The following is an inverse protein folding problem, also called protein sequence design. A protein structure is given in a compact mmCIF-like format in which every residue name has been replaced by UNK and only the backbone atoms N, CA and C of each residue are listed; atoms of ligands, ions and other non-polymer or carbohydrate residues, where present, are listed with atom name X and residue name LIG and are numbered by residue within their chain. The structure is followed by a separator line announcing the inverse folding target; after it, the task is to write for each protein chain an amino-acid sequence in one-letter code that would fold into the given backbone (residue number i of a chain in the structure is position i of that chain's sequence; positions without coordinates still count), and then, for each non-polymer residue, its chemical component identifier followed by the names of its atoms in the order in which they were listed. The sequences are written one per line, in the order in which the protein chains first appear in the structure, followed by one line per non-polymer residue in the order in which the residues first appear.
data_IF_858825665211
#
_entry.id   IF_858825665211
#
_cell.length_a   1.000
_cell.length_b   1.000
_cell.length_c   1.000
_cell.angle_alpha   90.00
_cell.angle_beta   90.00
_cell.angle_gamma   90.00
#
_symmetry.space_group_name_H-M   'P 1'
#
loop_
_entity.id
_entity.type
_entity.pdbx_description
1 polymer ?
#
# COMPACT_ATOMS: atom_id res chain seq x y z
N UNK A 1 -7.63 -9.13 28.09
CA UNK A 1 -6.52 -8.59 28.12
C UNK A 1 -6.45 -8.69 30.01
N UNK A 2 -5.26 -8.33 30.75
CA UNK A 2 -5.36 -8.08 31.90
C UNK A 2 -4.56 -6.98 32.41
N UNK A 3 -4.80 -5.83 33.16
CA UNK A 3 -4.18 -4.60 33.47
C UNK A 3 -3.22 -4.33 32.18
N UNK A 4 -3.97 -4.17 31.11
CA UNK A 4 -3.54 -3.14 29.81
C UNK A 4 -2.17 -4.10 29.76
N UNK A 5 -2.31 -5.75 29.72
CA UNK A 5 -1.55 -6.27 28.96
C UNK A 5 -2.21 -7.76 28.44
N UNK A 6 -1.72 -8.73 27.20
CA UNK A 6 -2.15 -8.96 26.55
C UNK A 6 -2.16 -9.96 27.17
N UNK A 7 -2.75 -11.67 27.11
CA UNK A 7 -2.97 -12.58 28.26
C UNK A 7 -3.00 -14.02 27.36
N UNK A 8 -4.28 -13.96 26.27
CA UNK A 8 -4.54 -14.85 25.20
C UNK A 8 -5.19 -14.34 24.02
N UNK A 9 -4.76 -15.16 23.26
CA UNK A 9 -5.23 -14.99 22.01
C UNK A 9 -6.65 -15.56 21.88
N UNK A 10 -7.72 -15.52 21.32
CA UNK A 10 -8.85 -16.33 21.01
C UNK A 10 -8.99 -16.58 19.82
N UNK A 11 -9.05 -17.75 19.15
CA UNK A 11 -9.41 -17.92 17.78
C UNK A 11 -10.76 -18.23 17.50
N UNK A 12 -11.51 -17.95 16.07
CA UNK A 12 -12.52 -18.15 15.95
C UNK A 12 -13.07 -19.34 16.29
N UNK A 13 -12.41 -20.42 16.04
CA UNK A 13 -12.67 -21.86 17.23
C UNK A 13 -12.85 -21.82 18.15
N UNK A 14 -12.97 -20.79 19.20
CA UNK A 14 -13.04 -20.31 20.34
C UNK A 14 -11.40 -21.03 21.46
N UNK A 15 -10.12 -21.40 20.40
CA UNK A 15 -9.55 -22.21 21.63
C UNK A 15 -8.56 -20.34 21.64
N UNK A 16 -8.15 -20.47 23.17
CA UNK A 16 -7.58 -19.92 23.60
C UNK A 16 -5.80 -19.83 23.76
N UNK A 17 -5.05 -19.06 23.23
CA UNK A 17 -3.47 -19.34 23.30
C UNK A 17 -2.81 -18.34 24.18
N UNK A 18 -1.79 -18.96 25.09
CA UNK A 18 -1.53 -17.87 26.23
C UNK A 18 -0.71 -17.00 25.15
N UNK A 19 -0.52 -15.52 25.74
CA UNK A 19 0.24 -14.56 24.98
C UNK A 19 0.47 -13.34 25.85
N UNK A 20 1.96 -13.47 25.84
CA UNK A 20 2.17 -12.02 26.40
C UNK A 20 2.97 -11.00 25.94
N UNK A 21 3.21 -11.12 24.38
CA UNK A 21 3.33 -9.99 23.20
C UNK A 21 2.37 -10.36 22.06
N UNK A 22 1.40 -9.72 21.51
CA UNK A 22 1.11 -9.98 20.34
C UNK A 22 1.41 -9.03 19.50
N UNK A 23 2.00 -9.39 18.46
CA UNK A 23 2.66 -8.22 17.24
C UNK A 23 1.56 -8.80 16.08
N UNK A 24 0.82 -7.81 15.27
CA UNK A 24 0.07 -7.73 14.29
C UNK A 24 0.54 -7.48 13.24
N UNK A 25 0.50 -8.52 11.92
CA UNK A 25 0.92 -8.07 10.47
C UNK A 25 0.34 -9.01 9.72
N UNK A 26 -0.86 -8.30 9.61
CA UNK A 26 -2.44 -8.32 8.44
C UNK A 26 -2.52 -7.41 7.15
N UNK A 27 -1.24 -6.60 6.79
CA UNK A 27 -1.52 -6.37 5.80
C UNK A 27 -1.02 -4.27 6.01
N UNK A 28 -0.91 -3.68 4.91
CA UNK A 28 -0.79 -2.41 5.35
C UNK A 28 -1.83 -1.44 4.06
N UNK A 29 -2.19 0.05 4.37
CA UNK A 29 -3.48 0.36 3.74
C UNK A 29 -2.61 1.73 3.29
N UNK A 30 -2.99 1.83 1.79
CA UNK A 30 -2.85 3.12 1.29
C UNK A 30 -2.76 4.55 1.77
N UNK A 31 -1.93 5.43 2.38
CA UNK A 31 -2.32 6.19 2.84
C UNK A 31 -2.37 7.71 1.76
N UNK A 32 -3.68 7.42 1.23
CA UNK A 32 -3.80 8.48 0.27
C UNK A 32 -5.11 9.47 0.41
N UNK A 33 -5.46 9.39 1.73
CA UNK A 33 -6.65 10.36 2.44
C UNK A 33 -6.51 11.65 1.68
N UNK A 34 -5.36 12.27 2.14
CA UNK A 34 -4.70 13.62 1.32
C UNK A 34 -5.23 14.15 -0.01
N UNK A 35 -5.27 12.75 -0.81
CA UNK A 35 -5.03 12.95 -2.40
C UNK A 35 -7.21 12.65 -2.66
N UNK A 36 -7.52 12.61 -1.61
CA UNK A 36 -9.42 11.77 -2.44
C UNK A 36 -9.62 12.69 -3.14
N UNK A 37 -9.78 14.26 -2.75
CA UNK A 37 -10.52 15.32 -3.64
C UNK A 37 -9.60 16.05 -4.37
N UNK A 38 -8.65 15.56 -4.83
CA UNK A 38 -7.18 15.82 -5.74
C UNK A 38 -7.92 15.94 -7.22
N UNK A 39 -7.19 16.30 -8.19
CA UNK A 39 -7.51 15.85 -9.33
C UNK A 39 -6.50 14.83 -9.81
N UNK A 40 -5.76 14.52 -9.24
CA UNK A 40 -5.24 12.78 -9.75
C UNK A 40 -5.92 11.79 -9.92
N UNK A 41 -5.80 11.14 -10.96
CA UNK A 41 -6.28 9.79 -11.06
C UNK A 41 -6.61 9.00 -10.42
N UNK A 42 -7.56 8.05 -9.60
CA UNK A 42 -7.11 7.64 -8.62
C UNK A 42 -8.03 6.51 -9.19
N UNK A 43 -7.16 4.76 -8.32
CA UNK A 43 -8.18 3.79 -8.56
C UNK A 43 -8.77 3.62 -7.43
N UNK A 44 -10.36 2.36 -7.54
CA UNK A 44 -11.16 2.61 -6.31
C UNK A 44 -10.68 1.71 -5.66
N UNK A 45 -9.60 1.48 -5.57
CA UNK A 45 -8.63 1.14 -4.13
C UNK A 45 -7.89 1.79 -3.70
N UNK A 46 -7.64 2.91 -3.82
CA UNK A 46 -6.87 4.38 -3.52
C UNK A 46 -5.64 4.78 -4.10
N UNK A 47 -5.10 3.65 -4.81
CA UNK A 47 -3.53 4.12 -5.54
C UNK A 47 -3.79 5.16 -6.61
N UNK A 48 -2.70 5.74 -6.81
CA UNK A 48 -2.50 6.90 -7.70
C UNK A 48 -2.17 6.21 -9.42
N UNK A 49 -2.45 6.74 -10.49
CA UNK A 49 -2.22 5.81 -11.48
C UNK A 49 -1.27 6.94 -11.57
N UNK A 50 0.04 5.76 -12.49
CA UNK A 50 1.06 6.43 -12.93
C UNK A 50 1.09 5.78 -14.30
N UNK A 51 1.49 6.77 -15.01
CA UNK A 51 2.30 5.89 -16.64
C UNK A 51 3.75 5.13 -16.63
N UNK A 52 4.25 5.03 -17.58
CA UNK A 52 5.40 4.17 -17.71
C UNK A 52 6.55 4.96 -17.15
N UNK A 53 6.32 6.26 -17.22
CA UNK A 53 7.53 7.25 -16.79
C UNK A 53 6.83 7.77 -15.20
N UNK A 54 6.48 7.38 -14.64
CA UNK A 54 5.72 7.76 -13.21
C UNK A 54 5.05 9.06 -13.10
N UNK A 55 4.91 9.86 -14.33
CA UNK A 55 3.68 10.77 -14.32
C UNK A 55 1.99 10.48 -13.91
N UNK A 56 1.77 11.57 -13.31
CA UNK A 56 0.23 11.47 -12.76
C UNK A 56 -0.19 11.52 -14.21
N UNK A 57 -2.30 11.92 -13.56
CA UNK A 57 -2.90 12.78 -14.41
C UNK A 57 -2.28 14.42 -14.62
N UNK A 58 -1.76 14.62 -13.27
CA UNK A 58 -1.43 15.93 -12.95
C UNK A 58 0.28 16.83 -13.94
N UNK A 59 -0.12 17.46 -14.76
CA UNK A 59 1.26 17.99 -15.32
C UNK A 59 2.37 18.01 -14.63
N UNK A 60 3.32 17.84 -14.64
CA UNK A 60 4.63 17.74 -13.35
C UNK A 60 4.62 17.39 -12.10
N UNK A 61 3.46 16.86 -12.11
CA UNK A 61 3.43 15.64 -10.45
C UNK A 61 3.54 14.04 -10.76
N UNK A 62 4.67 13.83 -10.05
CA UNK A 62 5.31 12.24 -9.90
C UNK A 62 4.35 11.61 -8.75
N UNK A 63 4.36 10.56 -8.90
CA UNK A 63 4.12 9.53 -7.93
C UNK A 63 5.00 8.14 -7.80
N UNK A 64 5.20 7.82 -6.84
CA UNK A 64 6.39 6.42 -6.78
C UNK A 64 6.71 5.84 -5.41
N UNK A 65 6.19 4.24 -5.39
CA UNK A 65 6.46 4.07 -4.35
C UNK A 65 5.42 3.14 -3.82
N UNK A 66 5.26 2.44 -3.10
CA UNK A 66 4.12 1.87 -2.14
C UNK A 66 2.94 2.56 -3.06
N UNK A 67 2.74 3.47 -2.86
CA UNK A 67 1.17 4.64 -2.90
C UNK A 67 0.83 4.71 -4.99
N UNK A 68 1.65 4.35 -5.77
CA UNK A 68 1.69 3.97 -7.26
C UNK A 68 1.15 2.74 -7.53
N UNK A 69 0.45 3.21 -8.39
CA UNK A 69 -0.08 2.00 -9.76
C UNK A 69 0.51 2.29 -11.16
N UNK A 70 0.87 1.18 -11.51
CA UNK A 70 1.55 1.37 -12.59
C UNK A 70 1.47 0.11 -13.85
N UNK A 71 1.33 0.85 -14.90
CA UNK A 71 0.65 0.01 -16.25
C UNK A 71 2.33 -1.49 -16.36
N UNK A 72 1.75 -2.72 -16.54
CA UNK A 72 2.27 -4.04 -16.48
C UNK A 72 2.41 -4.76 -18.00
N UNK A 73 1.94 -3.59 -19.11
CA UNK A 73 1.47 -4.34 -20.35
C UNK A 73 2.13 -5.71 -21.10
N UNK A 74 3.59 -6.23 -20.15
CA UNK A 74 4.08 -7.13 -20.80
C UNK A 74 3.19 -8.46 -19.76
N UNK A 75 2.60 -8.45 -18.90
CA UNK A 75 1.97 -9.41 -18.17
C UNK A 75 0.40 -9.42 -18.76
N UNK A 76 -0.09 -8.60 -19.62
CA UNK A 76 -1.67 -8.34 -19.86
C UNK A 76 -2.32 -7.68 -18.54
N UNK A 77 -1.31 -7.21 -17.89
CA UNK A 77 -1.80 -6.53 -16.66
C UNK A 77 -2.15 -5.13 -16.69
N UNK A 78 -3.36 -3.79 -16.45
CA UNK A 78 -3.47 -3.10 -16.60
C UNK A 78 -2.75 -2.16 -15.53
N UNK A 79 -2.83 -2.04 -14.34
CA UNK A 79 -2.35 -1.17 -13.32
C UNK A 79 -2.43 -2.17 -11.75
N UNK A 80 -0.83 -2.39 -11.81
CA UNK A 80 -0.66 -2.93 -10.54
C UNK A 80 0.58 -2.07 -9.47
N UNK A 81 0.68 -2.47 -8.22
CA UNK A 81 1.15 -2.15 -7.15
C UNK A 81 2.56 -3.08 -7.02
N UNK A 82 3.66 -2.70 -6.56
CA UNK A 82 4.10 -3.53 -5.95
C UNK A 82 5.05 -3.18 -4.89
N UNK A 83 4.46 -3.32 -3.29
CA UNK A 83 4.96 -2.73 -2.29
C UNK A 83 6.11 -3.21 -1.85
N UNK A 84 7.22 -3.55 -2.68
CA UNK A 84 8.51 -4.07 -2.28
C UNK A 84 9.83 -2.56 -2.07
N UNK A 85 10.45 -2.79 -1.21
CA UNK A 85 11.20 -1.71 -1.07
C UNK A 85 12.53 -1.27 -2.00
N UNK A 86 12.60 -1.84 -2.94
CA UNK A 86 13.38 -2.08 -4.34
C UNK A 86 12.63 -1.15 -5.32
N UNK A 87 11.11 -1.27 -5.26
CA UNK A 87 10.31 -1.09 -6.35
C UNK A 87 10.23 1.05 -5.95
N UNK A 88 10.28 0.79 -4.54
CA UNK A 88 10.40 2.20 -3.72
C UNK A 88 11.68 3.05 -3.92
N UNK A 89 12.93 2.31 -4.16
CA UNK A 89 14.04 3.00 -4.06
C UNK A 89 13.97 3.07 -5.77
N UNK A 90 13.66 2.17 -6.61
CA UNK A 90 14.04 1.90 -8.27
C UNK A 90 13.39 3.15 -9.29
N UNK A 91 11.77 3.44 -8.27
CA UNK A 91 10.80 5.05 -9.07
C UNK A 91 11.32 5.64 -8.31
N UNK A 92 11.86 5.93 -7.18
CA UNK A 92 12.47 7.29 -6.34
C UNK A 92 13.87 7.48 -7.54
N UNK A 93 14.31 6.87 -8.28
CA UNK A 93 15.51 7.30 -8.81
C UNK A 93 15.30 7.55 -10.03
N UNK A 94 14.31 6.82 -10.72
CA UNK A 94 13.41 6.92 -12.11
C UNK A 94 13.05 8.59 -12.25
N UNK A 95 12.20 9.14 -11.15
CA UNK A 95 11.46 10.38 -10.96
C UNK A 95 12.48 11.25 -11.39
N UNK A 96 12.04 12.09 -12.27
CA UNK A 96 12.62 13.02 -12.90
C UNK A 96 11.87 14.01 -13.51
#
# INVERSE_FOLDING_TARGET
GENNRVKFVQLETGDLIPCDLLIVAIGSEICSELYKNSPLEMTNDGFIKVNERLGTSVERVLAVGDISKYPLAIFNLDYVNCQHWQMACSTGHQAE
#
